data_IF_172841802078
#
_entry.id   IF_172841802078
#
_cell.length_a   1.000
_cell.length_b   1.000
_cell.length_c   1.000
_cell.angle_alpha   90.00
_cell.angle_beta   90.00
_cell.angle_gamma   90.00
#
_symmetry.space_group_name_H-M   'P 1'
#
loop_
_entity.id
_entity.type
_entity.pdbx_description
1 polymer ?
#
# COMPACT_ATOMS: atom_id res chain seq x y z
N UNK A 1 -18.39 9.24 6.09
CA UNK A 1 -18.84 9.08 4.27
C UNK A 1 -17.03 8.69 4.17
N UNK A 2 -17.32 7.29 3.30
CA UNK A 2 -15.84 6.65 3.41
C UNK A 2 -15.88 5.95 2.15
N UNK A 3 -14.91 6.17 1.27
CA UNK A 3 -14.74 6.18 -0.40
C UNK A 3 -13.94 4.24 0.11
N UNK A 4 -15.02 3.86 -1.37
CA UNK A 4 -14.45 2.18 -1.83
C UNK A 4 -13.67 1.84 -1.92
N UNK A 5 -12.58 1.26 -1.33
CA UNK A 5 -11.12 0.85 -2.18
C UNK A 5 -11.10 -0.37 -2.82
N UNK A 6 -11.05 -0.51 -4.05
CA UNK A 6 -11.01 -1.89 -4.77
C UNK A 6 -9.61 -1.78 -5.36
N UNK A 7 -9.02 -2.96 -5.57
CA UNK A 7 -7.72 -3.50 -6.05
C UNK A 7 -7.86 -3.83 -7.71
N UNK A 8 -6.79 -3.32 -8.54
CA UNK A 8 -6.49 -3.77 -9.45
C UNK A 8 -5.94 -5.61 -9.67
N UNK A 9 -6.05 -6.33 -10.19
CA UNK A 9 -5.39 -7.90 -10.32
C UNK A 9 -4.18 -7.50 -9.99
N UNK A 10 -3.24 -6.52 -10.78
CA UNK A 10 -2.27 -6.47 -10.73
C UNK A 10 -1.58 -6.32 -8.85
N UNK A 11 -2.33 -5.62 -8.26
CA UNK A 11 -2.06 -5.04 -7.14
C UNK A 11 -2.39 -5.95 -5.88
N UNK A 12 -3.53 -6.97 -6.28
CA UNK A 12 -3.73 -8.05 -5.50
C UNK A 12 -2.63 -8.88 -5.21
N UNK A 13 -2.61 -9.20 -6.83
CA UNK A 13 -0.95 -10.27 -6.93
C UNK A 13 0.40 -9.82 -6.27
N UNK A 14 0.63 -8.66 -6.46
CA UNK A 14 1.85 -7.96 -6.01
C UNK A 14 1.77 -8.36 -4.55
N UNK A 15 0.47 -7.66 -3.51
CA UNK A 15 0.22 -8.01 -2.18
C UNK A 15 0.47 -9.55 -1.84
N UNK A 16 0.41 -10.49 -2.22
CA UNK A 16 0.00 -11.44 -2.11
C UNK A 16 1.98 -12.13 -2.43
N UNK A 17 2.05 -11.13 -3.57
CA UNK A 17 3.84 -12.15 -3.47
C UNK A 17 4.72 -11.54 -2.55
N UNK A 18 5.00 -10.19 -2.51
CA UNK A 18 4.98 -9.47 -1.18
C UNK A 18 4.97 -10.08 0.10
N UNK A 19 4.21 -10.67 0.60
CA UNK A 19 3.59 -11.46 1.55
C UNK A 19 4.56 -12.66 1.90
N UNK A 20 4.33 -13.12 0.83
CA UNK A 20 5.33 -14.66 0.36
C UNK A 20 6.79 -14.25 0.93
N UNK A 21 7.40 -12.81 0.10
CA UNK A 21 8.48 -13.01 0.18
C UNK A 21 9.62 -12.28 1.10
N UNK A 22 8.14 -11.85 2.15
CA UNK A 22 8.27 -10.99 3.65
C UNK A 22 8.31 -12.45 5.11
N UNK A 23 7.53 -13.82 4.07
CA UNK A 23 7.74 -14.78 5.16
C UNK A 23 8.58 -15.70 5.00
N UNK A 24 9.06 -15.62 3.43
CA UNK A 24 10.56 -16.31 3.49
C UNK A 24 11.94 -15.67 3.78
N UNK A 25 11.63 -13.94 3.95
CA UNK A 25 13.08 -13.45 4.90
C UNK A 25 12.53 -13.51 6.14
N UNK A 26 11.67 -13.58 6.77
CA UNK A 26 11.32 -14.03 8.20
C UNK A 26 12.01 -14.69 8.97
N UNK A 27 12.30 -15.85 8.01
CA UNK A 27 12.82 -17.38 8.96
C UNK A 27 11.90 -17.73 9.63
N UNK A 28 12.48 -17.73 10.96
CA UNK A 28 11.75 -18.11 12.39
C UNK A 28 11.02 -16.62 12.97
N UNK A 29 11.27 -15.62 12.78
CA UNK A 29 11.05 -14.13 13.44
C UNK A 29 10.03 -13.39 12.33
N UNK A 30 8.90 -13.84 12.52
CA UNK A 30 7.44 -13.04 12.45
C UNK A 30 7.05 -11.81 12.36
N UNK A 31 7.74 -11.49 13.52
CA UNK A 31 6.72 -10.07 13.84
C UNK A 31 7.32 -9.01 12.58
N UNK A 32 8.44 -9.35 11.98
CA UNK A 32 9.12 -8.06 10.49
C UNK A 32 7.54 -8.24 9.88
N UNK A 33 7.10 -9.58 9.35
CA UNK A 33 6.50 -10.36 8.38
C UNK A 33 4.87 -9.32 8.61
N UNK A 34 4.26 -9.82 9.99
CA UNK A 34 3.25 -8.97 10.50
C UNK A 34 3.13 -7.80 10.65
N UNK A 35 4.28 -6.86 10.97
CA UNK A 35 4.38 -5.63 10.92
C UNK A 35 4.22 -5.04 9.26
N UNK A 36 5.08 -5.42 8.52
CA UNK A 36 5.45 -5.22 7.25
C UNK A 36 3.52 -5.16 6.49
N UNK A 37 2.79 -6.16 7.12
CA UNK A 37 1.52 -6.60 6.75
C UNK A 37 0.47 -5.31 7.31
N UNK A 38 0.25 -4.75 8.03
CA UNK A 38 -0.44 -4.07 8.56
C UNK A 38 -0.18 -2.67 8.07
N UNK A 39 1.21 -2.28 7.41
CA UNK A 39 1.36 -1.10 6.46
C UNK A 39 0.46 -1.17 5.48
N UNK A 40 -0.56 -1.66 4.58
CA UNK A 40 -0.90 -1.99 3.34
C UNK A 40 -2.31 -1.28 4.43
N UNK A 41 -2.70 -2.06 5.70
CA UNK A 41 -3.82 -1.83 6.01
C UNK A 41 -4.02 -0.52 6.72
N UNK A 42 -2.95 0.42 7.28
CA UNK A 42 -2.91 1.62 7.73
C UNK A 42 -3.13 2.37 6.28
N UNK A 43 -2.43 2.26 5.18
CA UNK A 43 -2.74 3.03 4.22
C UNK A 43 -4.53 2.63 3.36
N UNK A 44 -4.59 1.57 3.52
CA UNK A 44 -6.13 1.32 3.02
C UNK A 44 -6.79 1.94 3.73
N UNK A 45 -6.59 2.89 4.97
CA UNK A 45 -7.22 3.27 6.13
C UNK A 45 -7.48 4.63 5.49
N UNK A 46 -6.41 5.19 5.28
CA UNK A 46 -6.12 6.46 4.72
C UNK A 46 -7.20 6.83 3.18
N UNK A 47 -6.78 5.60 2.23
CA UNK A 47 -7.63 6.13 1.27
C UNK A 47 -9.06 5.73 1.05
N UNK A 48 -9.51 5.03 2.30
CA UNK A 48 -11.02 5.32 2.75
C UNK A 48 -11.67 6.34 3.06
N UNK A 49 -10.56 7.10 3.72
CA UNK A 49 -11.36 8.43 4.45
C UNK A 49 -10.99 9.85 3.57
N UNK A 50 -9.60 9.35 3.21
CA UNK A 50 -8.84 10.82 2.28
C UNK A 50 -7.78 10.78 0.97
N UNK A 51 -8.74 10.10 0.01
CA UNK A 51 -7.48 9.28 -1.04
C UNK A 51 -7.49 10.85 -1.23
N UNK A 52 -7.95 11.46 -2.10
CA UNK A 52 -7.43 13.34 -2.55
C UNK A 52 -6.14 14.34 -1.73
N UNK A 53 -6.08 13.52 -0.41
CA UNK A 53 -5.01 14.31 0.48
C UNK A 53 -3.54 13.51 -0.09
N UNK A 54 -4.01 12.44 -0.79
CA UNK A 54 -2.35 11.68 -1.37
C UNK A 54 -2.06 12.17 -2.91
N UNK A 55 -0.34 12.69 -2.53
CA UNK A 55 0.08 12.67 -3.63
C UNK A 55 -0.33 13.14 -4.73
N UNK A 56 -0.11 14.20 -5.82
CA UNK A 56 -0.61 13.80 -7.48
C UNK A 56 0.64 13.19 -8.05
N UNK A 57 0.98 11.98 -8.71
CA UNK A 57 1.84 11.40 -9.17
C UNK A 57 2.38 12.51 -10.55
N UNK A 58 1.37 12.81 -11.14
CA UNK A 58 2.10 13.94 -12.17
C UNK A 58 0.57 15.37 -12.57
N UNK A 59 1.29 16.13 -12.30
CA UNK A 59 0.28 17.33 -12.89
C UNK A 59 -1.08 17.37 -13.73
N UNK A 60 -0.56 16.52 -15.04
CA UNK A 60 -1.74 16.98 -15.74
C UNK A 60 -2.41 15.69 -15.45
N UNK A 61 -2.47 14.58 -14.24
CA UNK A 61 -3.39 13.49 -13.98
C UNK A 61 -3.81 13.81 -12.86
N UNK A 62 -4.87 14.46 -12.40
CA UNK A 62 -5.26 14.98 -11.09
C UNK A 62 -5.44 13.82 -10.30
N UNK A 63 -6.13 13.31 -10.61
CA UNK A 63 -6.93 11.43 -9.80
C UNK A 63 -5.96 10.56 -9.75
N UNK A 64 -4.55 10.82 -10.45
CA UNK A 64 -3.67 9.63 -10.38
C UNK A 64 -2.46 10.20 -9.38
N UNK A 65 -2.74 9.41 -8.02
CA UNK A 65 -2.09 9.51 -6.74
C UNK A 65 -1.59 8.50 -6.31
N UNK A 66 -0.31 8.40 -5.67
CA UNK A 66 0.74 7.76 -4.73
C UNK A 66 0.43 7.91 -3.24
N UNK A 67 0.55 6.72 -2.63
CA UNK A 67 0.77 7.17 -1.51
C UNK A 67 1.80 6.33 -0.78
N UNK A 68 3.08 7.50 0.02
CA UNK A 68 4.23 6.36 0.13
C UNK A 68 4.15 5.39 1.36
N UNK A 69 4.54 4.83 1.75
CA UNK A 69 4.41 3.63 3.45
C UNK A 69 5.77 3.36 3.18
N UNK A 70 6.19 4.21 4.52
CA UNK A 70 7.87 3.85 5.33
C UNK A 70 7.76 2.33 5.50
N UNK A 71 8.64 1.79 5.36
CA UNK A 71 8.92 0.62 6.14
C UNK A 71 10.28 0.31 6.28
N UNK A 72 10.95 0.46 7.11
CA UNK A 72 12.53 0.39 7.77
C UNK A 72 13.43 1.03 6.84
N UNK A 73 14.36 0.52 5.96
CA UNK A 73 15.02 1.26 5.09
C UNK A 73 14.89 1.56 3.72
N UNK A 74 13.50 0.06 3.84
CA UNK A 74 12.60 -0.07 2.32
C UNK A 74 11.26 1.12 2.46
N UNK A 75 10.27 1.44 1.40
CA UNK A 75 9.42 1.91 1.43
C UNK A 75 8.19 1.01 0.13
N UNK A 76 7.08 1.05 0.21
CA UNK A 76 5.95 0.67 -0.68
C UNK A 76 5.30 2.02 -1.16
N UNK A 77 5.36 2.07 -2.58
CA UNK A 77 3.92 2.90 -2.99
C UNK A 77 2.68 2.33 -3.45
N UNK A 78 2.07 3.23 -2.91
CA UNK A 78 0.46 2.28 -3.37
C UNK A 78 0.42 3.81 -4.34
N UNK A 79 0.16 2.91 -6.03
CA UNK A 79 -0.54 3.82 -6.86
C UNK A 79 -2.40 3.34 -6.89
N UNK A 80 -2.74 4.71 -7.06
CA UNK A 80 -3.97 4.77 -6.86
C UNK A 80 -4.85 5.68 -8.27
N UNK A 81 -6.09 5.80 -8.41
CA UNK A 81 -6.88 6.13 -9.32
C UNK A 81 -8.49 6.88 -8.47
N UNK A 82 -8.73 7.97 -8.21
CA UNK A 82 -9.93 8.35 -7.81
C UNK A 82 -11.27 8.75 -8.18
#
# INVERSE_FOLDING_TARGET
MRFNVRFTEEARNYLARLYGDLLQRAGTDFAVAERALQLPGDGITVLEVAPLSCRKVRQDKPFQRELVIGFGPSGYALLLEV
#
